data_IF_127287984321
#
_entry.id   IF_127287984321
#
_cell.length_a   1.000
_cell.length_b   1.000
_cell.length_c   1.000
_cell.angle_alpha   90.00
_cell.angle_beta   90.00
_cell.angle_gamma   90.00
#
_symmetry.space_group_name_H-M   'P 1'
#
loop_
_entity.id
_entity.type
_entity.pdbx_description
1 polymer ?
#
# COMPACT_ATOMS: atom_id res chain seq x y z
N UNK A 1 10.12 -17.97 32.20
CA UNK A 1 8.91 -17.21 32.25
C UNK A 1 8.04 -17.73 30.63
N UNK A 2 6.53 -17.62 31.57
CA UNK A 2 6.05 -18.14 30.26
C UNK A 2 6.00 -16.21 29.56
N UNK A 3 6.28 -16.18 28.62
CA UNK A 3 6.38 -14.90 27.97
C UNK A 3 4.72 -14.60 27.13
N UNK A 4 4.26 -13.88 27.45
CA UNK A 4 2.96 -13.50 26.58
C UNK A 4 3.33 -12.73 25.32
N UNK A 5 3.20 -13.81 24.10
CA UNK A 5 3.53 -13.80 23.01
C UNK A 5 2.63 -14.00 21.63
N UNK A 6 2.88 -13.34 20.76
CA UNK A 6 2.21 -13.46 19.54
C UNK A 6 3.04 -13.48 18.35
N UNK A 7 2.35 -14.33 17.02
CA UNK A 7 2.94 -14.72 16.11
C UNK A 7 2.75 -13.19 14.65
N UNK A 8 3.25 -12.08 14.27
CA UNK A 8 2.63 -11.52 13.41
C UNK A 8 3.41 -11.67 12.21
N UNK A 9 2.53 -12.30 11.18
CA UNK A 9 3.20 -13.07 9.97
C UNK A 9 2.67 -11.99 8.82
N UNK A 10 3.24 -11.92 7.72
CA UNK A 10 3.27 -11.00 6.12
C UNK A 10 3.59 -12.03 5.61
N UNK A 11 2.22 -12.42 4.38
CA UNK A 11 2.25 -13.32 3.47
C UNK A 11 2.39 -12.73 2.36
N UNK A 12 3.92 -11.98 2.18
CA UNK A 12 4.26 -11.03 0.91
C UNK A 12 4.56 -12.02 -0.63
N UNK A 13 4.34 -11.54 -1.33
CA UNK A 13 4.77 -11.81 -2.95
C UNK A 13 5.70 -12.64 -3.48
N UNK A 14 6.84 -12.69 -2.53
CA UNK A 14 7.99 -13.70 -3.06
C UNK A 14 8.06 -14.15 -1.18
N UNK A 15 8.11 -13.71 -0.19
CA UNK A 15 8.67 -14.32 0.90
C UNK A 15 7.35 -14.07 2.24
N UNK A 16 6.87 -15.14 2.86
CA UNK A 16 6.42 -15.01 3.92
C UNK A 16 7.60 -15.16 5.36
N UNK A 17 6.68 -14.32 5.73
CA UNK A 17 7.71 -13.56 7.00
C UNK A 17 7.08 -13.30 8.20
N UNK A 18 7.76 -14.14 9.29
CA UNK A 18 6.87 -14.45 10.40
C UNK A 18 7.81 -13.71 11.76
N UNK A 19 7.27 -13.35 12.48
CA UNK A 19 8.04 -12.57 14.00
C UNK A 19 7.01 -12.67 14.88
N UNK A 20 7.89 -13.43 16.30
CA UNK A 20 7.38 -13.31 17.43
C UNK A 20 7.81 -12.37 18.08
N UNK A 21 6.71 -11.57 18.82
CA UNK A 21 7.08 -10.38 19.73
C UNK A 21 6.55 -10.98 21.06
N UNK A 22 7.23 -10.59 21.96
CA UNK A 22 6.69 -10.41 23.55
C UNK A 22 5.85 -9.48 22.98
N UNK A 23 4.94 -8.97 23.59
CA UNK A 23 3.73 -8.06 23.98
C UNK A 23 3.47 -7.45 25.17
N UNK A 24 4.25 -7.83 26.19
CA UNK A 24 4.31 -6.92 27.37
C UNK A 24 5.83 -5.91 27.32
N UNK A 25 6.83 -6.43 26.76
CA UNK A 25 7.98 -5.84 27.02
C UNK A 25 8.37 -4.76 24.76
N UNK A 26 7.40 -5.66 23.86
CA UNK A 26 7.41 -5.05 22.82
C UNK A 26 8.92 -5.27 22.19
N UNK A 27 9.22 -6.64 22.78
CA UNK A 27 10.35 -7.25 22.25
C UNK A 27 10.33 -8.09 21.39
N UNK A 28 10.96 -8.02 19.93
CA UNK A 28 11.44 -9.18 18.72
C UNK A 28 11.95 -10.56 19.51
N UNK A 29 11.46 -11.60 19.59
CA UNK A 29 11.75 -13.15 20.36
C UNK A 29 12.46 -13.41 19.41
N UNK A 30 12.13 -13.80 17.85
CA UNK A 30 12.54 -14.50 17.21
C UNK A 30 11.73 -14.12 16.00
N UNK A 31 12.86 -14.11 14.76
CA UNK A 31 12.01 -13.78 13.30
C UNK A 31 12.41 -14.79 12.30
N UNK A 32 11.60 -15.62 11.35
CA UNK A 32 11.84 -16.56 10.38
C UNK A 32 10.66 -16.09 9.01
N UNK A 33 11.81 -16.47 8.09
CA UNK A 33 11.06 -16.26 6.54
C UNK A 33 10.96 -17.53 6.08
N UNK A 34 10.10 -17.72 4.78
CA UNK A 34 10.13 -18.94 3.76
C UNK A 34 9.47 -18.41 3.01
N UNK A 35 9.78 -18.52 1.46
CA UNK A 35 9.30 -18.80 0.35
C UNK A 35 7.52 -18.93 0.01
N UNK A 36 7.34 -17.29 -0.47
CA UNK A 36 5.45 -17.52 -0.76
C UNK A 36 4.89 -18.65 -1.48
N UNK A 37 3.92 -19.19 -1.17
CA UNK A 37 3.42 -20.74 -2.14
C UNK A 37 2.18 -20.16 -2.38
N UNK A 38 2.59 -19.06 -3.10
CA UNK A 38 0.93 -18.65 -4.27
C UNK A 38 0.72 -19.93 -5.06
N UNK A 39 1.87 -20.03 -5.81
CA UNK A 39 1.42 -21.27 -7.26
C UNK A 39 0.50 -22.61 -6.15
N UNK A 40 1.05 -23.07 -4.71
CA UNK A 40 0.00 -24.33 -4.25
C UNK A 40 -1.20 -23.55 -3.44
N UNK A 41 -0.77 -23.59 -2.44
CA UNK A 41 -1.47 -23.03 -1.22
C UNK A 41 -0.59 -22.20 -0.09
N UNK A 42 -0.75 -20.83 -0.07
CA UNK A 42 -0.52 -20.20 0.73
C UNK A 42 -0.01 -20.37 1.98
N UNK A 43 -1.26 -21.09 2.81
CA UNK A 43 -1.04 -21.54 4.15
C UNK A 43 0.02 -22.12 4.25
N UNK A 44 1.02 -23.24 3.10
CA UNK A 44 2.07 -23.90 3.43
C UNK A 44 3.22 -23.13 3.70
N UNK A 45 3.55 -21.56 3.16
CA UNK A 45 4.50 -21.18 3.43
C UNK A 45 4.23 -20.28 4.57
N UNK A 46 3.04 -19.95 4.94
CA UNK A 46 2.73 -19.58 6.22
C UNK A 46 3.20 -20.43 7.52
N UNK A 47 2.46 -21.38 7.42
CA UNK A 47 2.64 -22.56 8.45
C UNK A 47 4.30 -22.80 8.70
N UNK A 48 5.61 -22.60 7.84
CA UNK A 48 6.90 -22.81 7.36
C UNK A 48 7.05 -22.07 8.29
N UNK A 49 6.81 -20.82 7.57
CA UNK A 49 7.30 -19.09 8.79
C UNK A 49 7.33 -19.30 10.21
N UNK A 50 6.35 -19.72 10.39
CA UNK A 50 5.80 -19.62 11.52
C UNK A 50 5.94 -20.72 12.38
N UNK A 51 6.33 -21.84 12.28
CA UNK A 51 6.61 -23.09 12.91
C UNK A 51 8.26 -22.71 12.84
N UNK A 52 9.16 -22.04 12.01
CA UNK A 52 10.50 -22.09 12.56
C UNK A 52 10.17 -20.51 13.12
N UNK A 53 9.70 -19.56 13.09
CA UNK A 53 10.21 -18.53 14.37
C UNK A 53 9.62 -18.89 15.62
N UNK A 54 8.54 -19.92 15.86
CA UNK A 54 8.03 -20.47 17.07
C UNK A 54 8.70 -20.92 17.91
N UNK A 55 9.30 -22.25 17.03
CA UNK A 55 10.41 -22.83 17.22
C UNK A 55 11.86 -22.96 17.90
N UNK A 56 12.44 -21.65 16.99
CA UNK A 56 13.04 -20.63 18.10
C UNK A 56 12.86 -19.88 19.13
N UNK A 57 11.59 -19.06 18.90
CA UNK A 57 11.83 -18.92 20.46
C UNK A 57 10.98 -19.46 21.04
N UNK A 58 11.21 -21.03 20.98
CA UNK A 58 11.06 -21.37 22.63
C UNK A 58 9.51 -21.82 22.45
N UNK A 59 8.49 -20.99 22.02
CA UNK A 59 6.96 -20.69 22.60
C UNK A 59 6.50 -21.38 21.70
N UNK A 60 4.26 -21.74 22.19
CA UNK A 60 3.98 -22.80 22.12
C UNK A 60 2.77 -22.13 22.06
N UNK A 61 1.43 -22.67 21.05
CA UNK A 61 0.11 -21.97 20.92
C UNK A 61 -0.30 -20.63 21.15
N UNK A 62 0.63 -19.91 20.33
CA UNK A 62 0.27 -18.63 20.49
C UNK A 62 -0.68 -18.11 19.45
N UNK A 63 -1.06 -17.15 19.92
CA UNK A 63 -2.07 -15.89 18.27
C UNK A 63 -1.58 -15.76 17.22
N UNK A 64 -2.07 -15.89 16.08
CA UNK A 64 -0.97 -15.50 15.16
C UNK A 64 -1.72 -14.27 14.07
N UNK A 65 -1.18 -13.02 14.24
CA UNK A 65 -1.82 -11.84 13.40
C UNK A 65 -1.24 -11.72 12.22
N UNK A 66 -2.29 -12.07 10.96
CA UNK A 66 -1.34 -11.83 10.04
C UNK A 66 -2.43 -11.31 8.75
N UNK A 67 -0.88 -10.71 7.93
CA UNK A 67 -1.52 -9.74 7.05
C UNK A 67 -0.93 -10.06 5.81
N UNK A 68 -1.33 -10.18 4.40
CA UNK A 68 -1.02 -10.50 3.45
C UNK A 68 -1.00 -8.97 2.26
N UNK A 69 0.02 -9.35 1.40
CA UNK A 69 0.06 -9.28 -0.13
C UNK A 69 -0.06 -9.73 -1.44
N UNK A 70 -0.04 -10.94 -1.06
CA UNK A 70 -0.03 -12.14 -1.68
C UNK A 70 -1.26 -11.88 -2.71
N UNK A 71 -1.41 -12.13 -3.81
CA UNK A 71 -2.96 -12.04 -4.55
C UNK A 71 -2.96 -10.57 -5.88
N UNK A 72 -2.00 -9.73 -4.91
CA UNK A 72 -1.77 -8.71 -6.14
C UNK A 72 -2.04 -7.32 -5.51
N UNK A 73 -1.82 -5.95 -6.24
CA UNK A 73 -2.31 -4.86 -5.94
C UNK A 73 -3.52 -4.94 -6.36
N UNK A 74 -4.87 -4.26 -5.80
CA UNK A 74 -5.78 -4.21 -5.60
C UNK A 74 -6.24 -2.96 -6.65
N UNK A 75 -7.22 -3.83 -8.10
CA UNK A 75 -7.81 -2.92 -9.08
C UNK A 75 -9.04 -2.68 -8.90
N UNK A 76 -9.20 -1.20 -8.77
CA UNK A 76 -9.89 -0.01 -8.68
C UNK A 76 -10.67 0.46 -9.85
N UNK A 77 -11.97 -0.19 -10.52
CA UNK A 77 -12.88 0.91 -11.35
C UNK A 77 -13.70 1.79 -10.33
N UNK A 78 -14.03 3.00 -11.08
CA UNK A 78 -14.54 4.05 -10.53
C UNK A 78 -15.86 4.91 -11.54
N UNK A 79 -17.09 4.77 -11.20
CA UNK A 79 -18.02 5.29 -11.96
C UNK A 79 -18.50 6.07 -11.26
N UNK A 80 -18.47 7.35 -11.50
CA UNK A 80 -19.03 8.75 -11.19
C UNK A 80 -20.22 9.22 -11.38
N UNK A 81 -20.70 10.14 -11.11
CA UNK A 81 -21.92 11.16 -11.94
C UNK A 81 -21.21 11.96 -12.68
N UNK A 82 -20.58 13.15 -12.68
CA UNK A 82 -19.51 13.86 -13.27
C UNK A 82 -18.33 13.48 -13.85
N UNK A 83 -17.31 13.53 -14.78
CA UNK A 83 -16.23 13.40 -14.89
C UNK A 83 -15.05 14.47 -13.61
N UNK A 84 -15.96 16.04 -13.93
CA UNK A 84 -14.78 16.58 -13.11
C UNK A 84 -14.69 16.60 -11.78
N UNK A 85 -15.95 16.15 -11.11
CA UNK A 85 -16.12 16.17 -9.92
C UNK A 85 -16.38 14.83 -9.31
N UNK A 86 -17.38 14.57 -9.28
CA UNK A 86 -17.80 13.22 -8.14
C UNK A 86 -16.68 11.89 -9.24
N UNK A 87 -16.67 11.57 -10.05
CA UNK A 87 -15.13 10.75 -10.69
C UNK A 87 -14.16 10.72 -10.41
N UNK A 88 -13.63 12.30 -10.22
CA UNK A 88 -12.50 12.73 -9.53
C UNK A 88 -12.25 12.40 -8.29
N UNK A 89 -13.47 12.35 -7.53
CA UNK A 89 -13.49 11.82 -5.70
C UNK A 89 -13.09 10.85 -5.68
N UNK A 90 -14.14 10.31 -6.23
CA UNK A 90 -13.53 8.95 -6.62
C UNK A 90 -12.72 7.93 -6.62
N UNK A 91 -12.04 8.68 -7.65
CA UNK A 91 -10.41 8.27 -8.29
C UNK A 91 -9.96 8.84 -7.01
N UNK A 92 -9.49 9.68 -6.41
CA UNK A 92 -8.95 10.22 -5.39
C UNK A 92 -9.19 8.98 -4.00
N UNK A 93 -10.34 8.74 -3.38
CA UNK A 93 -10.92 7.71 -2.47
C UNK A 93 -10.52 6.13 -2.82
N UNK A 94 -10.18 5.85 -4.02
CA UNK A 94 -9.29 4.88 -4.65
C UNK A 94 -8.07 5.02 -4.46
N UNK A 95 -7.50 5.68 -4.59
CA UNK A 95 -6.08 6.21 -4.57
C UNK A 95 -5.41 6.11 -3.42
N UNK A 96 -6.07 6.55 -2.57
CA UNK A 96 -6.01 7.42 -1.25
C UNK A 96 -6.28 5.87 0.05
N UNK A 97 -6.90 4.69 -1.02
CA UNK A 97 -6.85 3.28 -0.42
C UNK A 97 -6.13 3.02 -1.01
N UNK A 98 -4.89 3.00 -1.84
CA UNK A 98 -3.80 2.08 -1.88
C UNK A 98 -4.34 0.99 -3.14
N UNK A 99 -5.59 1.83 -4.20
CA UNK A 99 -6.03 0.89 -5.07
C UNK A 99 -5.53 1.43 -6.30
N UNK A 100 -4.71 0.52 -7.65
CA UNK A 100 -4.11 1.04 -8.93
C UNK A 100 -6.01 1.10 -9.93
N UNK A 101 -6.16 2.18 -9.96
CA UNK A 101 -7.27 2.57 -10.57
C UNK A 101 -7.15 2.30 -12.25
N UNK A 102 -8.04 1.67 -12.26
CA UNK A 102 -7.37 0.46 -13.77
C UNK A 102 -8.84 1.78 -14.53
N UNK A 103 -9.87 2.08 -14.25
CA UNK A 103 -10.98 2.72 -15.13
C UNK A 103 -11.41 3.54 -14.54
N UNK A 104 -12.03 4.91 -14.91
CA UNK A 104 -12.51 6.09 -14.74
C UNK A 104 -13.85 6.09 -15.83
N UNK A 105 -14.82 6.27 -15.26
CA UNK A 105 -16.37 6.59 -16.39
C UNK A 105 -16.85 7.52 -15.53
N UNK A 106 -17.89 8.07 -15.76
CA UNK A 106 -18.72 9.28 -15.47
C UNK A 106 -20.11 9.24 -16.54
N UNK A 107 -20.97 9.52 -15.73
CA UNK A 107 -22.62 9.78 -16.38
C UNK A 107 -23.33 8.56 -16.19
N UNK A 108 -23.91 8.06 -17.37
CA UNK A 108 -24.85 6.82 -17.74
C UNK A 108 -24.20 6.09 -18.64
N UNK A 109 -23.91 5.14 -17.85
CA UNK A 109 -23.40 3.84 -18.56
C UNK A 109 -23.83 3.48 -19.59
N UNK A 110 -23.87 3.06 -21.06
CA UNK A 110 -23.85 2.73 -22.26
C UNK A 110 -23.56 1.35 -21.80
N UNK A 111 -24.10 0.45 -23.52
CA UNK A 111 -23.49 -0.51 -23.40
C UNK A 111 -21.57 -1.29 -23.75
N UNK A 112 -21.02 0.26 -24.26
CA UNK A 112 -20.46 -0.06 -24.49
C UNK A 112 -18.91 0.56 -23.52
N UNK A 113 -19.85 0.82 -22.49
CA UNK A 113 -19.09 1.68 -21.66
C UNK A 113 -18.87 0.26 -20.17
N UNK A 114 -19.91 -0.04 -20.67
CA UNK A 114 -19.72 -1.89 -19.27
C UNK A 114 -18.96 -2.48 -19.80
N UNK A 115 -18.84 -2.52 -21.08
CA UNK A 115 -18.03 -3.37 -22.25
C UNK A 115 -16.34 -3.15 -21.59
N UNK A 116 -16.49 -1.69 -21.56
CA UNK A 116 -14.73 -1.25 -21.38
C UNK A 116 -14.85 -1.24 -20.05
N UNK A 117 -15.28 -1.01 -18.56
CA UNK A 117 -15.36 -1.69 -17.70
C UNK A 117 -14.69 -3.19 -16.87
N UNK A 118 -15.96 -4.16 -18.16
CA UNK A 118 -15.34 -5.69 -18.15
C UNK A 118 -14.04 -6.02 -18.83
N UNK A 119 -13.29 -4.72 -19.52
CA UNK A 119 -11.60 -5.17 -20.37
C UNK A 119 -10.86 -4.43 -19.47
N UNK A 120 -11.38 -3.62 -18.50
CA UNK A 120 -9.92 -3.73 -17.58
C UNK A 120 -10.42 -4.28 -16.28
N UNK A 121 -10.47 -5.10 -16.48
CA UNK A 121 -10.84 -6.47 -15.31
C UNK A 121 -10.34 -5.69 -13.46
N UNK A 122 -11.35 -4.84 -13.13
CA UNK A 122 -11.17 -4.37 -11.92
C UNK A 122 -11.43 -5.75 -11.15
N UNK A 123 -11.14 -5.73 -10.13
CA UNK A 123 -11.33 -6.33 -8.60
C UNK A 123 -12.55 -6.01 -7.78
N UNK A 124 -12.43 -4.79 -8.02
CA UNK A 124 -13.45 -4.03 -7.14
C UNK A 124 -14.06 -2.73 -8.32
N UNK A 125 -15.28 -1.99 -7.61
CA UNK A 125 -15.81 -0.97 -8.54
C UNK A 125 -16.18 -0.01 -7.51
N UNK A 126 -16.04 0.92 -7.88
CA UNK A 126 -16.36 2.02 -6.80
C UNK A 126 -17.38 2.74 -7.12
N UNK A 127 -18.67 2.76 -7.04
CA UNK A 127 -20.34 3.11 -7.55
C UNK A 127 -20.76 4.80 -6.70
N UNK A 128 -20.11 5.83 -7.34
CA UNK A 128 -20.15 6.93 -6.77
C UNK A 128 -21.15 7.87 -7.25
N UNK A 129 -22.41 8.40 -6.27
CA UNK A 129 -23.56 8.99 -7.08
C UNK A 129 -23.34 10.80 -7.19
N UNK A 130 -24.32 11.27 -7.21
CA UNK A 130 -24.18 12.89 -6.66
C UNK A 130 -24.26 13.21 -5.43
N UNK A 131 -24.06 14.26 -4.99
CA UNK A 131 -24.51 14.42 -3.24
C UNK A 131 -25.68 14.24 -3.01
N UNK A 132 -25.60 13.86 -1.91
CA UNK A 132 -27.36 13.64 -1.09
C UNK A 132 -28.74 14.98 -1.28
N UNK A 133 -29.90 14.28 -1.25
CA UNK A 133 -30.42 15.44 -1.62
C UNK A 133 -30.31 15.81 -3.15
N UNK A 134 -29.36 15.24 -4.19
CA UNK A 134 -29.37 15.83 -5.08
C UNK A 134 -29.24 14.83 -6.39
N UNK A 135 -28.64 14.23 -7.29
CA UNK A 135 -28.87 13.36 -8.35
C UNK A 135 -29.26 11.96 -7.79
N UNK A 136 -29.69 11.68 -7.86
CA UNK A 136 -30.20 10.09 -8.19
C UNK A 136 -30.20 8.99 -8.94
N UNK A 137 -30.47 9.98 -9.91
CA UNK A 137 -31.39 9.18 -11.53
C UNK A 137 -29.88 8.13 -12.47
N UNK A 138 -28.44 9.03 -11.68
CA UNK A 138 -27.38 8.57 -13.24
C UNK A 138 -27.04 7.31 -11.97
N UNK A 139 -26.94 7.61 -10.40
CA UNK A 139 -26.35 6.25 -10.13
C UNK A 139 -27.42 4.81 -10.18
N UNK A 140 -28.80 5.43 -10.08
CA UNK A 140 -30.01 4.36 -10.29
C UNK A 140 -29.50 3.95 -11.22
N UNK A 141 -29.61 4.59 -12.69
CA UNK A 141 -29.25 3.66 -13.73
C UNK A 141 -27.97 2.74 -13.98
N UNK A 142 -26.90 3.25 -12.95
CA UNK A 142 -25.74 2.26 -13.61
C UNK A 142 -25.56 1.53 -12.93
N UNK A 143 -26.22 1.33 -11.31
CA UNK A 143 -26.44 0.24 -10.58
C UNK A 143 -27.48 -0.83 -11.03
N UNK A 144 -28.78 -0.67 -11.98
CA UNK A 144 -29.64 -1.32 -12.60
C UNK A 144 -28.79 -1.89 -14.04
N UNK A 145 -27.63 -1.17 -14.56
CA UNK A 145 -27.31 -1.56 -15.98
C UNK A 145 -25.99 -2.52 -15.10
N UNK A 146 -25.75 -2.57 -13.94
CA UNK A 146 -24.41 -3.49 -13.75
C UNK A 146 -25.23 -4.73 -12.90
N UNK A 147 -26.67 -4.66 -12.06
CA UNK A 147 -27.71 -5.62 -11.85
C UNK A 147 -28.00 -6.89 -12.69
N UNK A 148 -28.25 -5.85 -14.33
CA UNK A 148 -29.31 -6.43 -15.58
C UNK A 148 -27.97 -7.45 -16.04
N UNK A 149 -26.73 -6.71 -16.20
CA UNK A 149 -25.31 -7.41 -16.66
C UNK A 149 -25.46 -8.60 -15.69
N UNK A 150 -25.60 -8.69 -14.25
CA UNK A 150 -25.13 -9.68 -13.25
C UNK A 150 -23.43 -9.70 -13.16
N UNK A 151 -23.06 -8.08 -13.28
CA UNK A 151 -21.42 -7.59 -12.75
C UNK A 151 -21.40 -8.79 -11.58
N UNK A 152 -20.65 -9.63 -12.18
CA UNK A 152 -19.90 -10.60 -10.74
C UNK A 152 -19.00 -10.03 -9.56
N UNK A 153 -18.22 -9.10 -9.81
CA UNK A 153 -17.22 -7.95 -9.38
C UNK A 153 -17.90 -7.35 -8.70
N UNK A 154 -17.36 -7.72 -7.20
CA UNK A 154 -18.01 -6.45 -6.47
C UNK A 154 -17.99 -5.30 -6.63
N UNK A 155 -18.72 -4.55 -5.66
CA UNK A 155 -19.31 -2.94 -5.86
C UNK A 155 -19.48 -2.60 -4.72
N UNK A 156 -18.60 -1.30 -3.86
CA UNK A 156 -18.78 -0.35 -3.19
C UNK A 156 -19.74 0.79 -3.94
N UNK A 157 -20.96 0.61 -3.18
CA UNK A 157 -21.91 1.87 -3.20
C UNK A 157 -21.35 3.00 -2.23
N UNK A 158 -21.36 3.90 -2.65
CA UNK A 158 -20.76 5.46 -2.03
C UNK A 158 -21.56 6.86 -2.57
N UNK A 159 -22.35 6.78 -2.90
CA UNK A 159 -23.53 7.71 -3.80
C UNK A 159 -24.08 8.37 -2.62
N UNK A 160 -25.36 9.26 -3.45
CA UNK A 160 -26.34 9.55 -2.49
C UNK A 160 -27.27 8.55 -1.68
N UNK A 161 -27.36 8.74 -0.33
CA UNK A 161 -27.78 8.28 0.48
C UNK A 161 -29.07 8.05 0.42
N UNK A 162 -30.06 9.07 -0.39
CA UNK A 162 -31.75 8.33 -0.30
C UNK A 162 -31.97 7.12 -1.13
N UNK A 163 -31.12 6.60 -2.01
CA UNK A 163 -31.66 5.46 -2.70
C UNK A 163 -30.86 4.39 -2.40
N UNK A 164 -29.68 4.60 -1.50
CA UNK A 164 -28.60 4.08 -1.59
C UNK A 164 -29.28 2.35 -0.84
N UNK A 165 -30.48 2.58 -0.10
CA UNK A 165 -30.98 0.78 0.46
C UNK A 165 -31.63 0.02 -0.71
N UNK A 166 -32.59 0.37 -1.50
CA UNK A 166 -32.76 0.41 -2.53
C UNK A 166 -32.41 0.12 -3.41
N UNK A 167 -30.84 0.37 -3.94
CA UNK A 167 -29.41 0.25 -4.95
C UNK A 167 -29.09 -1.08 -4.19
N UNK A 168 -28.69 -0.94 -3.25
CA UNK A 168 -28.47 -2.13 -2.11
C UNK A 168 -29.20 -3.29 -2.62
N UNK A 169 -30.60 -3.23 -2.09
CA UNK A 169 -31.40 -4.51 -2.56
C UNK A 169 -31.83 -4.90 -3.76
N UNK A 170 -31.09 -3.92 -5.13
CA UNK A 170 -31.33 -4.38 -6.00
C UNK A 170 -29.82 -5.11 -6.54
N UNK A 171 -29.29 -4.65 -6.47
CA UNK A 171 -27.60 -5.12 -6.58
C UNK A 171 -27.31 -6.50 -6.13
N UNK A 172 -28.31 -6.70 -4.29
CA UNK A 172 -27.93 -8.04 -3.86
C UNK A 172 -29.00 -8.75 -4.78
N UNK A 173 -30.23 -8.70 -5.15
CA UNK A 173 -31.22 -9.33 -5.71
C UNK A 173 -30.71 -10.06 -7.01
N UNK A 174 -29.72 -9.41 -7.46
CA UNK A 174 -29.11 -9.82 -9.02
C UNK A 174 -28.37 -10.57 -9.01
N UNK A 175 -27.86 -10.70 -7.30
CA UNK A 175 -26.41 -11.73 -7.04
C UNK A 175 -25.29 -10.28 -7.52
N UNK A 176 -25.26 -9.74 -7.32
CA UNK A 176 -23.94 -8.67 -7.10
C UNK A 176 -23.55 -8.58 -5.87
N UNK A 177 -22.04 -8.84 -5.73
CA UNK A 177 -21.40 -8.74 -4.15
C UNK A 177 -21.70 -6.90 -4.07
N UNK A 178 -22.35 -6.40 -3.20
CA UNK A 178 -22.25 -4.77 -2.56
C UNK A 178 -21.93 -4.47 -1.20
N UNK A 179 -21.04 -3.73 -1.17
CA UNK A 179 -20.60 -3.34 0.15
C UNK A 179 -21.52 -1.55 0.33
N UNK A 180 -22.05 -1.46 1.01
CA UNK A 180 -22.49 -0.18 0.92
C UNK A 180 -21.69 0.44 1.70
N UNK A 181 -21.34 2.17 1.81
CA UNK A 181 -20.57 3.18 2.27
C UNK A 181 -21.41 4.88 2.18
N UNK A 182 -20.99 5.42 3.37
CA UNK A 182 -21.24 7.07 2.49
C UNK A 182 -21.04 7.26 1.64
N UNK A 183 -21.53 8.35 1.31
CA UNK A 183 -21.51 9.54 -0.18
C UNK A 183 -19.98 9.55 0.04
N UNK A 184 -18.94 9.71 -0.83
CA UNK A 184 -18.17 10.22 -1.01
C UNK A 184 -18.17 11.81 -0.93
N UNK A 185 -19.00 12.54 -1.70
CA UNK A 185 -19.58 13.40 -1.82
C UNK A 185 -20.53 14.13 -2.03
N UNK A 186 -20.94 14.04 -0.35
CA UNK A 186 -22.36 13.82 0.39
C UNK A 186 -23.09 15.76 -0.04
N UNK A 187 -21.80 16.48 -0.10
CA UNK A 187 -22.29 18.07 -0.77
C UNK A 187 -21.07 18.56 -1.70
N UNK A 188 -21.46 19.46 -2.55
CA UNK A 188 -20.40 19.96 -3.71
C UNK A 188 -19.28 20.95 -2.51
N UNK A 189 -17.99 20.35 -2.97
CA UNK A 189 -17.26 20.68 -2.44
C UNK A 189 -16.18 19.91 -1.03
N UNK A 190 -17.21 19.23 -0.44
CA UNK A 190 -17.15 18.32 0.96
C UNK A 190 -16.92 16.73 0.29
N UNK A 191 -15.51 16.35 0.27
CA UNK A 191 -15.37 15.01 0.01
C UNK A 191 -15.45 13.93 1.59
N UNK A 192 -16.02 13.06 1.37
CA UNK A 192 -15.99 12.28 2.90
C UNK A 192 -14.84 10.92 2.68
N UNK A 193 -14.20 10.89 2.08
CA UNK A 193 -13.30 9.43 1.60
C UNK A 193 -13.28 8.52 2.71
N UNK A 194 -13.81 8.49 4.26
CA UNK A 194 -13.70 7.29 5.04
C UNK A 194 -13.91 6.00 5.05
N UNK A 195 -15.57 6.42 4.92
CA UNK A 195 -16.73 5.30 4.73
C UNK A 195 -15.88 4.43 3.69
N UNK A 196 -16.06 4.78 2.24
CA UNK A 196 -15.67 4.26 1.48
C UNK A 196 -14.37 3.53 1.31
N UNK A 197 -12.93 4.05 1.81
CA UNK A 197 -11.82 3.44 1.70
C UNK A 197 -11.89 2.54 2.62
N UNK A 198 -13.02 2.64 3.52
CA UNK A 198 -13.02 1.14 4.72
C UNK A 198 -13.92 0.13 3.89
N UNK A 199 -14.40 0.52 3.48
CA UNK A 199 -15.07 -0.02 2.62
C UNK A 199 -14.55 -0.95 1.33
N UNK A 200 -13.63 -0.06 0.83
CA UNK A 200 -12.73 -0.88 -0.69
C UNK A 200 -11.70 -2.10 0.32
N UNK A 201 -11.40 -1.25 1.44
CA UNK A 201 -10.56 -2.22 1.97
C UNK A 201 -11.52 -3.38 2.62
N UNK A 202 -12.09 -3.75 2.99
CA UNK A 202 -12.93 -4.12 3.48
C UNK A 202 -12.99 -5.56 2.31
N UNK A 203 -13.42 -5.00 1.19
CA UNK A 203 -13.95 -5.89 -0.14
C UNK A 203 -12.75 -6.39 -0.77
N UNK A 204 -11.30 -6.24 -0.68
CA UNK A 204 -10.34 -6.31 -1.12
C UNK A 204 -9.77 -7.63 -0.13
N UNK A 205 -10.00 -7.59 0.72
CA UNK A 205 -9.31 -8.49 2.40
C UNK A 205 -10.40 -9.71 1.60
N UNK A 206 -11.37 -9.57 1.75
CA UNK A 206 -12.50 -10.71 1.94
C UNK A 206 -12.62 -11.34 0.32
N UNK A 207 -12.54 -10.57 -0.97
CA UNK A 207 -12.66 -11.32 -2.19
C UNK A 207 -11.63 -10.90 -2.87
N UNK A 208 -10.41 -10.41 -2.73
CA UNK A 208 -8.94 -10.29 -3.57
C UNK A 208 -8.02 -11.55 -2.55
N UNK A 209 -7.84 -11.04 -1.80
CA UNK A 209 -6.86 -11.95 -0.95
C UNK A 209 -7.35 -13.55 -0.19
N UNK A 210 -8.78 -12.74 0.45
CA UNK A 210 -9.20 -13.74 1.44
C UNK A 210 -10.09 -14.88 0.31
N UNK A 211 -9.95 -14.76 -1.20
CA UNK A 211 -10.78 -15.53 -2.38
C UNK A 211 -9.72 -16.73 -2.56
N UNK A 212 -10.99 -17.80 -3.02
CA UNK A 212 -9.83 -18.79 -3.63
C UNK A 212 -8.51 -19.23 -4.41
N UNK A 213 -8.26 -18.32 -4.39
CA UNK A 213 -7.05 -17.94 -5.60
C UNK A 213 -5.84 -18.51 -4.81
N UNK A 214 -5.56 -18.49 -3.56
CA UNK A 214 -4.69 -18.34 -2.65
C UNK A 214 -4.77 -18.97 -1.72
N UNK A 215 -5.75 -19.88 -0.71
CA UNK A 215 -6.03 -21.28 -0.35
C UNK A 215 -7.08 -21.79 -0.89
N UNK A 216 -7.08 -22.74 -0.73
CA UNK A 216 -8.22 -23.65 -0.87
C UNK A 216 -9.49 -23.80 0.40
N UNK A 217 -8.89 -23.22 1.38
CA UNK A 217 -10.19 -23.26 2.52
C UNK A 217 -10.19 -21.71 3.00
N UNK A 218 -10.98 -22.08 3.82
CA UNK A 218 -11.54 -20.37 5.01
C UNK A 218 -10.61 -20.60 5.72
N UNK A 219 -9.73 -21.02 6.32
CA UNK A 219 -8.27 -20.94 7.08
C UNK A 219 -7.69 -19.57 6.78
N UNK A 220 -7.16 -18.85 5.47
CA UNK A 220 -6.19 -18.07 5.14
C UNK A 220 -7.35 -16.84 5.86
N UNK A 221 -8.41 -16.80 5.21
CA UNK A 221 -9.33 -15.23 4.92
C UNK A 221 -9.70 -15.40 6.52
N UNK A 222 -9.52 -16.16 7.44
CA UNK A 222 -10.08 -15.88 8.82
C UNK A 222 -8.71 -15.65 9.79
N UNK A 223 -7.45 -15.98 8.86
CA UNK A 223 -6.14 -15.04 9.62
C UNK A 223 -5.84 -13.92 8.74
N UNK A 224 -6.21 -13.86 8.24
CA UNK A 224 -5.82 -12.21 7.50
C UNK A 224 -6.35 -11.40 8.22
N UNK A 225 -5.94 -10.35 8.61
CA UNK A 225 -6.50 -9.33 9.52
C UNK A 225 -6.16 -7.79 8.72
N UNK A 226 -5.57 -7.73 7.72
CA UNK A 226 -4.87 -6.49 7.00
C UNK A 226 -4.48 -6.85 5.97
N UNK A 227 -4.38 -6.15 4.95
CA UNK A 227 -3.39 -6.23 3.93
C UNK A 227 -2.22 -5.25 4.08
N UNK A 228 -0.94 -6.35 3.87
CA UNK A 228 0.60 -5.66 3.88
C UNK A 228 0.66 -4.19 4.37
N UNK A 229 0.40 -3.77 2.81
CA UNK A 229 0.51 -2.50 2.86
C UNK A 229 -0.36 -1.21 4.19
N UNK A 230 -1.66 -1.56 4.21
CA UNK A 230 -2.48 -0.92 5.30
C UNK A 230 -1.64 -1.38 6.44
N UNK A 231 -0.86 -2.60 7.29
CA UNK A 231 -0.41 -2.46 8.77
C UNK A 231 1.06 -2.07 8.89
N UNK A 232 1.63 -2.15 7.25
CA UNK A 232 2.97 -0.90 7.15
C UNK A 232 2.71 0.15 7.40
N UNK A 233 1.84 1.09 6.90
CA UNK A 233 1.19 2.22 7.21
C UNK A 233 0.64 2.39 8.34
N UNK A 234 -0.34 1.27 9.15
CA UNK A 234 -0.19 1.98 10.19
C UNK A 234 0.81 1.53 10.93
N UNK A 235 1.77 0.35 11.03
CA UNK A 235 3.02 0.87 12.14
C UNK A 235 3.77 2.15 11.76
N UNK A 236 3.72 2.68 10.54
CA UNK A 236 4.44 4.15 10.48
C UNK A 236 3.61 5.10 11.01
N UNK A 237 2.64 4.91 11.30
CA UNK A 237 1.44 6.09 11.88
C UNK A 237 2.24 6.02 13.41
N UNK A 238 2.26 4.61 14.07
CA UNK A 238 2.59 4.45 15.67
C UNK A 238 3.98 4.88 15.28
N UNK A 239 4.49 5.00 14.33
CA UNK A 239 6.70 4.92 15.13
C UNK A 239 6.38 6.67 14.62
N UNK A 240 5.37 7.40 14.13
CA UNK A 240 5.43 8.36 13.74
C UNK A 240 5.30 9.53 15.02
N UNK A 241 4.12 8.85 15.76
CA UNK A 241 3.39 8.74 17.39
C UNK A 241 4.28 9.19 18.39
N UNK A 242 5.57 7.86 17.83
CA UNK A 242 6.65 7.55 19.02
C UNK A 242 7.22 8.52 18.92
N UNK A 243 8.07 9.28 17.81
CA UNK A 243 8.56 10.15 17.52
C UNK A 243 8.37 11.71 17.33
N UNK A 244 7.40 12.35 17.43
CA UNK A 244 6.53 13.37 17.83
C UNK A 244 7.48 14.25 16.31
N UNK A 245 6.72 13.81 15.27
CA UNK A 245 6.75 14.24 14.05
C UNK A 245 7.21 13.27 12.40
N UNK A 246 6.95 14.30 11.49
CA UNK A 246 7.17 14.05 9.86
C UNK A 246 8.07 12.68 9.96
N UNK A 247 7.46 11.60 9.07
CA UNK A 247 8.06 10.46 8.70
C UNK A 247 7.86 9.88 7.25
N UNK A 248 8.84 9.66 6.77
CA UNK A 248 8.58 8.73 5.79
C UNK A 248 9.53 6.88 5.52
N UNK A 249 8.59 6.45 4.49
CA UNK A 249 9.46 5.62 4.58
C UNK A 249 9.42 5.12 3.15
N UNK A 250 10.14 4.81 2.50
CA UNK A 250 10.84 4.04 0.96
C UNK A 250 10.90 2.48 1.40
N UNK A 251 9.87 1.42 0.70
CA UNK A 251 10.03 0.16 0.56
C UNK A 251 10.37 -0.38 -0.94
N UNK A 252 11.69 -0.65 -0.94
CA UNK A 252 12.08 -0.68 -2.36
C UNK A 252 11.93 -2.26 -2.74
N UNK A 253 10.99 -2.54 -3.34
CA UNK A 253 10.88 -4.23 -3.81
C UNK A 253 11.41 -4.79 -5.10
N UNK A 254 10.88 -5.89 -5.36
CA UNK A 254 11.42 -6.50 -6.50
C UNK A 254 10.37 -6.14 -7.94
N UNK A 255 9.32 -5.79 -7.63
CA UNK A 255 8.46 -5.33 -8.19
C UNK A 255 7.95 -4.17 -8.71
N UNK A 256 7.80 -3.38 -6.96
CA UNK A 256 7.51 -2.05 -6.70
C UNK A 256 8.46 -1.31 -5.74
N UNK A 257 7.99 0.38 -6.05
CA UNK A 257 8.44 0.83 -5.22
C UNK A 257 7.64 1.38 -4.00
N UNK A 258 7.26 1.20 -3.04
CA UNK A 258 6.04 1.44 -2.09
C UNK A 258 6.68 3.02 -1.15
N UNK A 259 6.10 4.10 -0.75
CA UNK A 259 6.47 5.36 -0.39
C UNK A 259 5.34 6.01 0.50
N UNK A 260 5.71 5.52 1.50
CA UNK A 260 4.65 6.12 3.19
C UNK A 260 5.01 7.06 3.51
N UNK A 261 4.11 7.85 3.84
CA UNK A 261 4.70 9.47 4.92
C UNK A 261 3.10 10.12 6.07
N UNK A 262 3.82 10.18 6.68
CA UNK A 262 2.98 10.42 8.20
C UNK A 262 3.21 11.89 8.32
N UNK A 263 2.85 12.89 8.03
CA UNK A 263 2.87 14.85 8.09
C UNK A 263 1.94 15.17 8.89
N UNK A 264 2.41 15.04 10.05
CA UNK A 264 1.75 15.84 11.37
C UNK A 264 0.99 17.16 11.24
N UNK A 265 -0.45 17.04 10.82
CA UNK A 265 -1.09 18.60 10.76
C UNK A 265 -0.03 19.55 11.83
N UNK A 266 0.17 20.95 11.92
CA UNK A 266 0.06 21.96 12.31
C UNK A 266 -0.83 22.28 13.03
N UNK A 267 -0.53 22.68 14.71
CA UNK A 267 -2.23 22.58 15.61
C UNK A 267 -2.60 23.90 15.48
N UNK A 268 -1.76 25.15 14.87
CA UNK A 268 -2.33 26.05 14.47
C UNK A 268 -2.77 26.10 13.52
N UNK A 269 -3.44 25.45 12.42
CA UNK A 269 -4.49 25.20 11.01
C UNK A 269 -5.73 24.44 11.86
N UNK A 270 -5.90 23.25 12.52
CA UNK A 270 -7.16 23.22 13.37
C UNK A 270 -7.08 21.86 14.42
N UNK A 271 -7.68 21.90 14.52
CA UNK A 271 -8.36 20.62 15.77
C UNK A 271 -8.25 19.51 15.36
N UNK A 272 -8.09 18.56 16.01
CA UNK A 272 -7.87 16.56 16.30
C UNK A 272 -7.92 16.30 14.94
N UNK A 273 -6.93 15.80 14.36
CA UNK A 273 -6.70 14.88 13.22
C UNK A 273 -7.16 15.65 11.92
N UNK A 274 -8.04 16.77 11.34
CA UNK A 274 -8.97 17.05 10.64
C UNK A 274 -7.71 17.01 9.25
N UNK A 275 -7.95 16.65 7.78
CA UNK A 275 -7.66 16.51 6.61
C UNK A 275 -8.09 18.14 6.48
N UNK A 276 -6.51 18.49 6.20
CA UNK A 276 -6.61 20.01 6.43
C UNK A 276 -6.51 20.32 4.52
N UNK A 277 -7.90 20.55 3.81
CA UNK A 277 -8.11 20.90 2.56
C UNK A 277 -7.31 20.32 1.56
N UNK A 278 -7.25 18.71 1.34
CA UNK A 278 -6.97 18.47 0.53
C UNK A 278 -5.77 17.64 0.75
N UNK A 279 -4.88 17.56 1.51
CA UNK A 279 -3.77 17.06 1.65
C UNK A 279 -3.91 16.38 2.98
N UNK A 280 -3.59 15.01 2.76
CA UNK A 280 -3.78 13.78 3.75
C UNK A 280 -2.49 14.08 4.37
N UNK A 281 -3.03 13.60 5.97
CA UNK A 281 -1.79 13.67 6.58
C UNK A 281 -1.10 12.47 7.17
N UNK A 282 -1.58 11.11 6.32
CA UNK A 282 -1.00 9.93 5.71
C UNK A 282 -1.02 9.81 4.48
N UNK A 283 -0.32 9.16 3.90
CA UNK A 283 -0.69 8.85 2.66
C UNK A 283 0.57 7.34 2.48
N UNK A 284 0.35 6.66 0.81
CA UNK A 284 0.99 5.64 0.51
C UNK A 284 0.87 5.87 -0.99
N UNK A 285 1.95 5.93 -1.72
CA UNK A 285 1.94 5.52 -3.25
C UNK A 285 2.57 4.47 -3.67
N UNK A 286 2.52 3.66 -4.67
CA UNK A 286 3.07 2.40 -4.91
C UNK A 286 3.62 2.89 -6.43
N UNK A 287 4.99 2.77 -6.67
CA UNK A 287 5.36 2.64 -7.98
C UNK A 287 5.58 1.43 -8.89
N UNK A 288 4.99 1.73 -9.78
CA UNK A 288 4.84 -0.34 -10.30
C UNK A 288 5.90 -0.62 -11.48
N UNK A 289 6.52 0.73 -11.77
CA UNK A 289 7.31 1.28 -12.91
C UNK A 289 8.72 0.80 -11.76
N UNK A 290 9.05 1.08 -10.88
CA UNK A 290 9.94 0.76 -10.36
C UNK A 290 10.29 -0.07 -9.11
N UNK A 291 11.33 -1.31 -9.24
CA UNK A 291 11.45 -2.06 -8.71
C UNK A 291 13.25 -2.76 -9.44
N UNK A 292 13.54 -3.79 -8.39
CA UNK A 292 14.82 -4.45 -8.50
C UNK A 292 15.05 -5.55 -9.43
N UNK A 293 13.72 -5.60 -9.86
CA UNK A 293 13.67 -7.34 -10.62
C UNK A 293 12.77 -6.45 -11.69
N UNK A 294 11.73 -7.36 -11.31
CA UNK A 294 10.35 -7.32 -12.73
C UNK A 294 10.49 -6.11 -13.53
N UNK A 295 10.29 -5.04 -12.86
CA UNK A 295 10.38 -3.28 -13.09
C UNK A 295 11.79 -2.63 -13.21
N UNK A 296 12.70 -3.37 -13.19
CA UNK A 296 14.30 -2.47 -13.22
C UNK A 296 14.71 -1.68 -14.30
N UNK A 297 13.95 -2.32 -15.84
CA UNK A 297 13.98 -1.52 -17.01
C UNK A 297 13.01 -0.09 -16.33
N UNK A 298 11.63 0.08 -15.97
CA UNK A 298 11.65 1.09 -15.73
C UNK A 298 12.07 2.29 -14.84
N UNK A 299 12.67 1.43 -13.78
CA UNK A 299 13.66 1.98 -12.71
C UNK A 299 14.66 3.06 -13.76
N UNK A 300 15.49 2.60 -14.85
CA UNK A 300 16.29 3.09 -15.81
C UNK A 300 16.10 4.24 -16.73
N UNK A 301 14.22 3.76 -17.28
CA UNK A 301 13.55 4.99 -18.19
C UNK A 301 13.21 5.99 -17.27
N UNK A 302 12.29 5.81 -16.27
CA UNK A 302 11.94 6.64 -15.07
C UNK A 302 13.40 7.54 -14.31
N UNK A 303 14.56 7.16 -14.36
CA UNK A 303 15.91 8.08 -14.04
C UNK A 303 16.75 9.17 -15.40
N UNK A 304 16.61 8.11 -16.78
CA UNK A 304 16.19 9.00 -17.71
C UNK A 304 15.62 10.74 -17.94
N UNK A 305 14.08 9.81 -17.55
CA UNK A 305 13.01 10.97 -17.68
C UNK A 305 13.68 12.31 -16.77
N UNK A 306 13.90 11.93 -15.91
CA UNK A 306 14.32 12.53 -14.18
C UNK A 306 15.47 13.01 -14.75
N UNK A 307 16.30 12.36 -15.56
CA UNK A 307 17.69 13.20 -15.90
C UNK A 307 18.67 12.53 -14.92
N UNK A 308 18.71 11.42 -13.87
CA UNK A 308 19.41 11.10 -12.94
C UNK A 308 20.53 10.53 -13.58
N UNK A 309 20.96 10.16 -15.04
CA UNK A 309 21.98 9.44 -15.64
C UNK A 309 22.36 10.17 -16.58
N UNK A 310 23.91 9.60 -16.78
CA UNK A 310 24.31 10.42 -17.98
C UNK A 310 24.28 9.54 -19.10
N UNK A 311 24.82 10.01 -20.28
CA UNK A 311 24.87 9.14 -21.60
C UNK A 311 25.66 7.78 -21.68
N UNK A 312 26.99 8.00 -21.04
CA UNK A 312 27.70 6.52 -20.61
C UNK A 312 27.29 5.88 -19.77
N UNK A 313 26.14 5.94 -18.64
CA UNK A 313 25.68 4.87 -17.75
C UNK A 313 24.92 4.66 -18.18
N UNK A 314 23.73 5.52 -18.68
CA UNK A 314 22.47 4.80 -19.23
C UNK A 314 22.50 3.20 -19.69
N UNK A 315 23.40 3.21 -21.19
CA UNK A 315 23.30 1.96 -22.22
C UNK A 315 23.69 0.43 -20.61
N UNK A 316 24.72 0.97 -20.21
CA UNK A 316 25.42 0.12 -19.63
C UNK A 316 23.58 -0.33 -17.98
N UNK A 317 23.44 0.37 -17.77
CA UNK A 317 22.41 0.06 -16.15
C UNK A 317 20.76 -0.50 -17.03
N UNK A 318 20.87 0.04 -18.26
CA UNK A 318 19.34 -0.39 -19.21
C UNK A 318 19.89 -2.22 -19.57
N UNK A 319 21.21 -2.45 -19.66
CA UNK A 319 21.59 -3.72 -19.99
C UNK A 319 21.35 -4.45 -18.98
N UNK A 320 22.21 -4.27 -17.95
CA UNK A 320 21.80 -5.20 -16.90
C UNK A 320 20.64 -4.95 -16.01
N UNK A 321 19.75 -3.70 -15.89
CA UNK A 321 18.39 -4.10 -15.62
C UNK A 321 17.49 -4.95 -16.58
N UNK A 322 17.70 -5.23 -17.65
CA UNK A 322 17.38 -6.30 -18.31
C UNK A 322 17.61 -7.50 -18.27
N UNK A 323 18.79 -7.97 -17.58
CA UNK A 323 19.24 -9.57 -17.25
C UNK A 323 18.47 -9.43 -16.00
N UNK A 324 18.22 -8.56 -14.56
CA UNK A 324 17.33 -8.31 -13.95
C UNK A 324 15.46 -8.91 -13.84
N UNK A 325 15.81 -8.47 -14.58
CA UNK A 325 14.06 -8.58 -15.25
C UNK A 325 13.91 -9.31 -15.90
N UNK A 326 14.43 -10.43 -16.54
CA UNK A 326 14.42 -11.52 -17.47
C UNK A 326 14.76 -12.86 -16.29
N UNK A 327 15.34 -12.39 -15.08
CA UNK A 327 15.78 -13.36 -13.91
C UNK A 327 15.44 -13.04 -12.52
N UNK A 328 13.87 -12.92 -12.04
CA UNK A 328 13.55 -12.35 -11.03
C UNK A 328 14.33 -12.94 -10.17
N UNK A 329 14.86 -14.24 -9.92
CA UNK A 329 15.85 -15.01 -9.13
C UNK A 329 17.25 -14.36 -8.81
N UNK A 330 17.01 -13.52 -9.65
CA UNK A 330 18.70 -12.66 -9.85
C UNK A 330 18.86 -12.38 -8.78
N UNK A 331 20.54 -12.90 -8.31
CA UNK A 331 21.23 -12.51 -6.81
C UNK A 331 22.38 -11.62 -7.52
N UNK A 332 22.77 -10.39 -7.02
CA UNK A 332 24.23 -9.90 -7.62
C UNK A 332 25.41 -10.89 -6.98
N UNK A 333 26.24 -11.66 -7.80
CA UNK A 333 27.44 -11.99 -7.51
C UNK A 333 28.74 -11.09 -7.57
N UNK A 334 29.12 -10.83 -6.58
CA UNK A 334 30.69 -10.12 -6.71
C UNK A 334 30.73 -8.58 -6.42
N UNK A 335 31.33 -7.59 -6.58
CA UNK A 335 31.11 -5.94 -6.22
C UNK A 335 30.87 -5.61 -6.96
N UNK A 336 30.61 -5.82 -8.29
CA UNK A 336 30.42 -4.81 -9.70
C UNK A 336 28.87 -5.16 -9.81
N UNK A 337 28.27 -6.13 -9.68
CA UNK A 337 26.83 -6.26 -9.52
C UNK A 337 26.18 -6.20 -8.20
N UNK A 338 26.79 -6.21 -6.83
CA UNK A 338 26.43 -4.93 -5.69
C UNK A 338 26.09 -3.86 -6.21
N UNK A 339 27.13 -3.44 -6.90
CA UNK A 339 27.13 -1.73 -7.20
C UNK A 339 25.90 -1.20 -8.32
N UNK A 340 25.61 -2.06 -9.34
CA UNK A 340 24.91 -1.87 -9.98
C UNK A 340 23.10 -2.23 -9.38
N UNK A 341 23.37 -3.07 -8.24
CA UNK A 341 21.98 -3.39 -7.55
C UNK A 341 21.83 -1.62 -6.47
N UNK A 342 22.73 -1.47 -6.16
CA UNK A 342 22.58 -0.21 -5.14
C UNK A 342 22.05 0.99 -6.17
N UNK A 343 22.88 1.14 -7.49
CA UNK A 343 22.63 1.94 -8.14
C UNK A 343 21.24 1.89 -8.21
N UNK A 344 20.68 1.29 -9.48
CA UNK A 344 19.12 0.69 -9.34
C UNK A 344 18.01 1.24 -8.16
N UNK A 345 18.64 0.36 -6.73
CA UNK A 345 17.95 1.20 -5.73
C UNK A 345 17.83 2.10 -5.52
N UNK A 346 19.15 3.10 -5.49
CA UNK A 346 19.29 4.43 -5.35
C UNK A 346 18.09 5.23 -5.99
N UNK A 347 18.04 5.04 -7.45
CA UNK A 347 17.05 5.68 -8.60
C UNK A 347 15.68 5.51 -8.33
N UNK A 348 15.51 4.26 -8.14
CA UNK A 348 14.20 3.51 -7.61
C UNK A 348 13.79 4.41 -6.54
N UNK A 349 14.47 4.75 -5.13
CA UNK A 349 14.45 5.34 -4.40
C UNK A 349 14.09 7.00 -4.58
N UNK A 350 15.17 7.63 -5.32
CA UNK A 350 14.72 8.58 -5.31
C UNK A 350 14.01 9.18 -6.72
N UNK A 351 13.53 8.58 -7.69
CA UNK A 351 12.06 8.80 -8.54
C UNK A 351 10.89 8.51 -7.60
N UNK A 352 10.70 7.35 -6.69
CA UNK A 352 9.53 7.02 -6.15
C UNK A 352 9.07 8.88 -5.25
N UNK A 353 10.35 8.77 -3.93
CA UNK A 353 10.30 9.82 -3.35
C UNK A 353 9.71 11.00 -3.91
N UNK A 354 10.31 11.60 -5.16
CA UNK A 354 9.94 12.74 -5.86
C UNK A 354 8.59 12.79 -6.26
N UNK A 355 8.06 11.81 -6.71
CA UNK A 355 6.43 11.43 -7.61
C UNK A 355 5.33 11.27 -6.30
N UNK A 356 6.47 10.92 -5.01
CA UNK A 356 5.32 10.90 -3.95
C UNK A 356 5.26 12.58 -3.40
N UNK A 357 5.75 13.09 -3.45
CA UNK A 357 6.24 15.00 -3.05
C UNK A 357 5.47 15.21 -3.96
N UNK A 358 5.52 15.16 -4.98
CA UNK A 358 4.26 16.12 -6.05
C UNK A 358 2.86 15.17 -5.71
N UNK A 359 2.49 14.23 -5.24
CA UNK A 359 1.33 14.11 -4.72
C UNK A 359 0.22 13.68 -6.12
N UNK A 360 0.95 13.35 -7.40
CA UNK A 360 -0.16 13.19 -8.27
C UNK A 360 -0.63 11.49 -8.20
N UNK A 361 -0.10 10.74 -7.43
CA UNK A 361 -0.52 9.81 -7.33
C UNK A 361 -1.72 9.26 -6.03
N UNK A 362 -1.84 10.56 -5.29
CA UNK A 362 -2.44 10.24 -3.63
C UNK A 362 -3.47 11.43 -4.16
N UNK A 363 -3.81 12.35 -5.40
CA UNK A 363 -4.29 13.18 -6.22
C UNK A 363 -4.51 15.01 -5.36
N UNK A 364 -3.32 15.10 -4.85
CA UNK A 364 -3.14 16.35 -4.09
C UNK A 364 -2.01 17.01 -4.88
N UNK A 365 -3.02 17.78 -5.52
CA UNK A 365 -2.62 18.93 -6.70
C UNK A 365 -1.45 19.94 -6.17
N UNK A 366 -0.93 20.12 -5.25
CA UNK A 366 -0.46 20.86 -4.36
C UNK A 366 1.06 19.93 -4.21
N UNK A 367 1.18 18.44 -4.26
CA UNK A 367 2.07 18.23 -3.67
C UNK A 367 2.28 17.81 -2.49
N UNK A 368 2.89 16.93 -1.93
CA UNK A 368 3.57 16.71 -0.45
C UNK A 368 4.67 17.41 0.36
N UNK A 369 4.60 18.21 0.60
CA UNK A 369 5.42 18.64 1.87
C UNK A 369 6.08 17.68 2.71
N UNK A 370 7.43 17.22 1.36
CA UNK A 370 8.25 15.99 3.36
C UNK A 370 9.34 17.06 3.76
N UNK A 371 9.75 18.05 3.69
CA UNK A 371 10.90 19.18 4.25
C UNK A 371 11.11 18.80 5.24
N UNK A 372 9.98 18.72 6.75
CA UNK A 372 10.42 18.59 7.81
C UNK A 372 9.89 17.29 8.14
N UNK A 373 10.16 16.04 7.61
CA UNK A 373 10.73 14.76 7.65
C UNK A 373 11.87 14.85 8.20
N UNK A 374 11.68 14.06 9.89
CA UNK A 374 12.40 13.95 10.75
C UNK A 374 13.45 12.56 10.58
N UNK A 375 12.69 11.70 10.21
CA UNK A 375 12.88 10.18 9.60
C UNK A 375 12.57 9.56 8.40
N UNK A 376 14.12 9.34 7.69
CA UNK A 376 13.69 8.38 6.95
C UNK A 376 14.27 6.97 6.71
N UNK A 377 12.80 6.26 6.77
CA UNK A 377 12.71 4.63 6.96
C UNK A 377 12.88 4.18 5.29
N UNK A 378 14.12 3.04 5.40
CA UNK A 378 14.53 2.44 4.33
C UNK A 378 13.70 1.00 4.71
N UNK A 379 13.09 0.21 3.78
CA UNK A 379 13.20 -1.01 4.14
C UNK A 379 12.84 -1.88 2.39
N UNK A 380 13.10 -2.94 2.35
CA UNK A 380 13.03 -3.93 1.42
C UNK A 380 14.18 -4.86 1.09
N UNK A 381 13.64 -5.75 0.53
CA UNK A 381 14.70 -6.64 0.46
C UNK A 381 16.37 -6.04 -0.20
N UNK A 382 16.57 -4.91 -1.07
CA UNK A 382 18.02 -4.72 -1.28
C UNK A 382 18.62 -3.45 -0.01
N UNK A 383 17.59 -3.17 0.66
CA UNK A 383 18.42 -2.46 2.14
C UNK A 383 18.61 -3.37 3.22
N UNK A 384 17.47 -4.08 3.72
CA UNK A 384 17.65 -5.22 4.47
C UNK A 384 18.78 -5.95 4.59
N UNK A 385 19.20 -6.64 3.50
CA UNK A 385 20.54 -7.88 3.04
C UNK A 385 21.36 -6.94 2.47
N UNK A 386 22.00 -5.50 2.55
CA UNK A 386 22.78 -4.95 2.44
C UNK A 386 23.94 -4.98 3.13
N UNK A 387 25.34 -4.80 2.89
CA UNK A 387 26.35 -3.96 3.82
C UNK A 387 25.72 -2.74 4.09
N UNK A 388 25.91 -2.79 5.46
CA UNK A 388 25.61 -0.94 6.66
C UNK A 388 25.43 0.02 5.43
N UNK A 389 26.82 0.33 5.11
CA UNK A 389 27.53 1.40 4.19
C UNK A 389 26.39 1.48 2.42
N UNK A 390 26.19 0.05 2.15
CA UNK A 390 25.48 0.34 1.04
C UNK A 390 24.02 0.64 1.21
N UNK A 391 23.49 0.11 2.04
CA UNK A 391 21.94 0.24 2.40
C UNK A 391 21.58 2.10 2.54
N UNK A 392 23.21 2.64 3.73
CA UNK A 392 23.16 3.99 3.83
C UNK A 392 23.13 4.78 2.55
N UNK A 393 24.25 4.31 2.08
CA UNK A 393 24.44 5.28 0.64
C UNK A 393 23.27 5.12 -0.54
N UNK A 394 22.11 4.13 -0.43
CA UNK A 394 20.88 4.38 -0.98
C UNK A 394 19.77 5.73 -0.43
N UNK A 395 19.93 5.72 0.86
CA UNK A 395 19.13 6.60 1.55
C UNK A 395 19.95 8.05 1.56
N UNK A 396 20.89 8.16 1.80
CA UNK A 396 21.84 9.09 1.18
C UNK A 396 21.34 10.20 0.28
N UNK A 397 21.72 9.05 -0.90
CA UNK A 397 21.06 9.51 -2.89
C UNK A 397 19.62 10.46 -2.96
N UNK A 398 18.79 9.90 -1.58
CA UNK A 398 17.62 10.36 -1.44
C UNK A 398 17.49 12.21 -0.96
N UNK A 399 18.34 11.79 0.11
CA UNK A 399 18.62 12.97 1.15
C UNK A 399 19.59 13.86 0.92
N UNK A 400 20.22 13.68 -0.15
CA UNK A 400 21.35 14.46 -1.41
C UNK A 400 20.51 15.09 -2.43
N UNK A 401 19.33 14.51 -2.58
CA UNK A 401 18.52 15.16 -4.23
C UNK A 401 17.86 16.58 -3.91
N UNK A 402 18.70 17.34 -3.83
CA UNK A 402 18.43 19.14 -3.82
C UNK A 402 17.37 19.63 -5.28
N UNK A 403 17.64 18.35 -6.43
CA UNK A 403 17.29 18.64 -7.62
C UNK A 403 16.03 18.90 -7.75
N UNK A 404 15.75 19.51 -8.67
CA UNK A 404 14.14 19.58 -9.47
C UNK A 404 13.08 20.76 -8.73
N UNK A 405 13.48 20.91 -7.76
CA UNK A 405 12.24 21.51 -6.78
C UNK A 405 11.34 21.44 -5.95
N UNK A 406 11.77 19.96 -5.85
CA UNK A 406 10.69 19.01 -4.93
C UNK A 406 10.60 19.39 -3.56
N UNK A 407 10.00 19.35 -2.37
CA UNK A 407 9.12 19.03 -1.39
C UNK A 407 10.28 18.07 -0.44
N UNK A 408 11.24 17.58 -1.03
CA UNK A 408 12.08 16.32 -0.38
C UNK A 408 12.76 16.56 1.05
N UNK A 409 12.91 15.68 2.10
CA UNK A 409 13.58 15.84 3.06
C UNK A 409 14.76 16.75 3.06
N UNK A 410 14.93 17.39 4.01
CA UNK A 410 16.17 18.18 4.06
C UNK A 410 17.01 18.24 5.03
N UNK A 411 16.94 17.30 6.46
CA UNK A 411 17.82 17.03 7.61
C UNK A 411 16.62 15.58 8.17
N UNK A 412 16.53 14.77 7.37
CA UNK A 412 15.92 13.54 7.98
C UNK A 412 17.02 12.29 8.31
N UNK A 413 16.82 11.94 9.33
CA UNK A 413 17.83 10.87 9.74
C UNK A 413 17.72 9.83 8.96
N UNK A 414 18.29 9.23 8.12
CA UNK A 414 18.44 7.39 7.45
C UNK A 414 17.76 6.56 8.82
N UNK A 415 17.42 5.26 8.37
CA UNK A 415 17.60 4.43 9.42
C UNK A 415 17.02 3.14 8.17
N UNK A 416 17.52 1.99 8.25
CA UNK A 416 16.80 0.48 8.00
C UNK A 416 15.99 -0.02 8.47
N UNK A 417 15.26 -0.54 8.37
CA UNK A 417 13.99 -1.65 8.93
C UNK A 417 14.52 -3.17 8.26
N UNK A 418 15.90 -3.16 9.10
CA UNK A 418 16.91 -4.73 9.10
C UNK A 418 15.70 -5.46 9.15
N UNK A 419 15.01 -5.01 10.44
CA UNK A 419 14.13 -6.43 11.19
C UNK A 419 12.68 -6.47 10.79
N UNK A 420 12.10 -5.66 9.83
CA UNK A 420 10.81 -5.89 8.94
C UNK A 420 10.05 -5.37 10.19
N UNK A 421 10.04 -4.50 11.02
CA UNK A 421 9.30 -4.48 12.22
C UNK A 421 8.14 -3.69 11.96
N UNK A 422 7.80 -3.16 10.70
CA UNK A 422 6.73 -2.09 10.53
C UNK A 422 5.26 -2.92 10.57
N UNK A 423 5.79 -3.59 9.52
CA UNK A 423 4.33 -4.64 9.46
C UNK A 423 3.72 -5.14 10.40
N UNK A 424 4.89 -6.12 11.34
CA UNK A 424 4.11 -6.66 12.82
C UNK A 424 3.82 -5.67 14.00
N UNK A 425 4.08 -4.05 13.74
CA UNK A 425 3.94 -2.95 14.54
C UNK A 425 2.25 -2.53 14.36
N UNK A 426 2.51 -2.59 13.14
CA UNK A 426 0.78 -2.24 12.61
C UNK A 426 -0.18 -3.26 12.68
N UNK A 427 0.34 -4.55 13.19
CA UNK A 427 -0.45 -5.35 12.91
C UNK A 427 -0.96 -5.63 14.70
N UNK A 428 -0.06 -5.21 15.41
CA UNK A 428 -0.12 -4.90 16.95
C UNK A 428 -0.87 -3.56 17.58
N UNK A 429 -0.69 -2.60 16.87
CA UNK A 429 -0.90 -1.39 16.91
C UNK A 429 -2.82 -1.06 17.72
N UNK A 430 -3.82 -2.41 17.38
CA UNK A 430 -4.63 -2.25 17.72
C UNK A 430 -4.99 -2.65 19.08
N UNK A 431 -5.22 -3.58 19.26
CA UNK A 431 -4.89 -4.66 20.57
C UNK A 431 -3.60 -4.54 21.25
N UNK A 432 -1.99 -4.36 21.16
CA UNK A 432 -1.19 -3.98 22.22
C UNK A 432 -0.55 -2.63 21.40
N UNK A 433 -0.82 -2.20 21.52
CA UNK A 433 -0.53 -0.52 21.02
C UNK A 433 1.02 -0.34 21.88
N UNK A 434 0.98 -0.54 23.47
CA UNK A 434 1.92 -0.06 24.42
C UNK A 434 3.49 -1.14 23.49
N UNK A 435 3.24 -2.62 22.86
CA UNK A 435 4.30 -3.31 22.31
C UNK A 435 4.54 -3.01 20.93
N UNK A 436 3.51 -2.64 19.91
CA UNK A 436 3.64 -1.44 18.73
C UNK A 436 4.74 -1.12 18.99
N UNK A 437 4.61 0.09 19.95
CA UNK A 437 5.23 1.43 19.84
C UNK A 437 6.65 1.38 20.63
N UNK A 438 6.97 0.42 21.86
CA UNK A 438 7.87 -0.03 22.31
C UNK A 438 9.17 -1.07 20.97
N UNK A 439 8.16 -1.97 20.35
CA UNK A 439 9.40 -2.28 19.35
C UNK A 439 9.60 -1.44 18.60
N UNK A 440 8.88 -0.90 17.63
CA UNK A 440 9.46 0.51 16.82
C UNK A 440 9.90 1.27 17.65
N UNK A 441 10.08 1.14 19.13
CA UNK A 441 11.29 2.48 19.76
C UNK A 441 12.77 1.41 19.55
N UNK A 442 12.23 0.03 19.75
CA UNK A 442 13.90 -0.13 20.19
C UNK A 442 14.24 -0.78 18.67
N UNK A 443 13.64 -0.88 17.41
CA UNK A 443 14.73 -1.54 16.36
C UNK A 443 14.38 0.33 15.36
N UNK A 444 13.68 0.75 15.28
CA UNK A 444 13.60 2.22 14.55
C UNK A 444 14.11 3.58 15.37
N UNK A 445 13.75 3.74 16.58
CA UNK A 445 13.68 4.72 17.41
C UNK A 445 15.23 5.00 17.60
N UNK A 446 15.65 6.34 17.79
CA UNK A 446 17.08 6.65 18.37
C UNK A 446 16.91 6.64 19.97
#
# INVERSE_FOLDING_TARGET
MNVSAVVCADVGSTYTKAAVVDVDGGRLVAAASAPTTVGTDVLHGLDTAVGAAVASAGVAEVPWYVCSSAGGGLRLAVVGYEPLVTAQAGRRVGLSAGANVVHVAAGCLGGVDVAALRAARPDVVLLVGGTDGGDAETVTHNATRLARARFRVPVVLAGNADVRDDLHALLAGAGVPVTVADNVLPRIGVLEPASARAAIREVFLRHVIGGKKLSRGARFARLVRAATPDAVLTGVEVLAGTLGGDLAVVDVGGATTDVYSVLTPDERDSGPSQEVAGTLWRARTVEGDLGMRWSAPGVVRAAVEERLLDAAEEPQLAAAAAVRAADPGFLPAGDGERAVDRRIAALAATVALRRHARGAATGERAGRDLREVKLLVGSGGVLRYAEPGAAEAVLDAVLTDHAGGWALPRAARPVVDVDYVLAAAGLLAQEHPGAAAAMLRHHLGA
#
